data_IF_310683622939
#
_entry.id   IF_310683622939
#
_cell.length_a   1.000
_cell.length_b   1.000
_cell.length_c   1.000
_cell.angle_alpha   90.00
_cell.angle_beta   90.00
_cell.angle_gamma   90.00
#
_symmetry.space_group_name_H-M   'P 1'
#
loop_
_entity.id
_entity.type
_entity.pdbx_description
1 polymer ?
#
# COMPACT_ATOMS: atom_id res chain seq x y z
N UNK A 1 -4.86 16.90 53.58
CA UNK A 1 -3.92 17.20 52.82
C UNK A 1 -4.21 16.44 51.16
N UNK A 2 -4.26 15.32 51.20
CA UNK A 2 -4.63 15.09 49.66
C UNK A 2 -5.82 15.73 48.72
N UNK A 3 -6.59 14.91 48.88
CA UNK A 3 -8.10 15.96 48.45
C UNK A 3 -7.77 17.01 48.52
N UNK A 4 -7.29 18.15 49.02
CA UNK A 4 -7.61 19.54 48.85
C UNK A 4 -6.15 20.01 48.01
N UNK A 5 -5.27 19.34 47.67
CA UNK A 5 -4.32 19.17 46.78
C UNK A 5 -5.19 18.58 45.01
N UNK A 6 -6.05 17.79 45.15
CA UNK A 6 -6.42 17.48 43.78
C UNK A 6 -7.52 18.40 43.54
N UNK A 7 -8.53 18.80 44.63
CA UNK A 7 -9.72 19.90 44.53
C UNK A 7 -9.20 20.97 43.82
N UNK A 8 -7.77 21.76 44.12
CA UNK A 8 -7.07 23.00 43.61
C UNK A 8 -6.49 21.90 42.62
N UNK A 9 -5.62 21.18 42.02
CA UNK A 9 -5.25 20.78 40.77
C UNK A 9 -6.06 20.29 39.78
N UNK A 10 -7.51 19.93 40.18
CA UNK A 10 -8.42 19.69 38.80
C UNK A 10 -9.66 21.11 38.66
N UNK A 11 -9.25 21.92 39.93
CA UNK A 11 -10.03 23.01 40.04
C UNK A 11 -11.28 22.89 40.26
N UNK A 12 -11.75 22.01 41.27
CA UNK A 12 -13.19 21.41 42.02
C UNK A 12 -13.62 22.43 42.62
N UNK A 13 -12.55 22.69 43.44
CA UNK A 13 -13.22 23.80 44.48
C UNK A 13 -14.22 24.00 45.71
N UNK A 14 -14.25 22.59 46.06
CA UNK A 14 -15.60 22.43 47.22
C UNK A 14 -15.62 23.18 48.18
N UNK A 15 -14.88 24.10 48.71
CA UNK A 15 -15.26 25.40 49.46
C UNK A 15 -14.91 24.59 50.83
N UNK A 16 -15.18 23.50 51.44
CA UNK A 16 -15.04 22.99 52.38
C UNK A 16 -13.77 22.98 53.41
N UNK A 17 -12.44 23.55 52.48
CA UNK A 17 -11.19 23.16 52.40
C UNK A 17 -10.80 24.57 51.39
N UNK A 18 -10.38 25.41 52.82
CA UNK A 18 -10.07 27.14 52.16
C UNK A 18 -8.36 26.70 52.57
N UNK A 19 -7.50 28.40 51.54
CA UNK A 19 -5.97 28.47 51.79
C UNK A 19 -6.65 29.75 52.76
N UNK A 20 -5.65 30.49 54.04
CA UNK A 20 -6.25 31.50 54.51
C UNK A 20 -4.58 32.80 54.05
N UNK A 21 -4.29 33.59 54.67
CA UNK A 21 -3.17 34.58 54.25
C UNK A 21 -2.27 34.49 55.56
N UNK A 22 -2.98 33.73 56.45
CA UNK A 22 -2.13 33.68 57.48
C UNK A 22 -0.66 33.10 57.22
N UNK A 23 -0.18 32.20 56.67
CA UNK A 23 1.02 31.79 55.85
C UNK A 23 1.46 31.91 54.18
N UNK A 24 1.80 32.84 53.93
CA UNK A 24 2.58 33.52 52.79
C UNK A 24 3.35 32.43 51.97
N UNK A 25 3.77 31.40 52.74
CA UNK A 25 4.48 29.83 51.95
C UNK A 25 3.24 29.48 51.25
N UNK A 26 1.97 29.01 52.28
CA UNK A 26 0.79 28.16 51.75
C UNK A 26 0.84 28.96 50.26
N UNK A 27 0.32 30.01 49.84
CA UNK A 27 0.00 30.44 48.81
C UNK A 27 1.01 30.38 47.87
N UNK A 28 2.32 30.62 47.98
CA UNK A 28 3.70 30.26 47.14
C UNK A 28 3.08 28.72 46.65
N UNK A 29 3.58 27.97 47.50
CA UNK A 29 2.92 26.51 47.22
C UNK A 29 1.86 26.38 46.17
N UNK A 30 0.43 26.83 46.57
CA UNK A 30 -0.62 26.81 45.61
C UNK A 30 -0.25 27.67 44.30
N UNK A 31 0.50 28.86 44.15
CA UNK A 31 0.77 29.21 43.00
C UNK A 31 1.36 28.16 42.37
N UNK A 32 2.59 27.62 42.67
CA UNK A 32 3.52 26.40 42.23
C UNK A 32 2.64 25.37 41.52
N UNK A 33 2.11 24.95 42.71
CA UNK A 33 1.13 24.04 42.27
C UNK A 33 0.49 24.11 41.13
N UNK A 34 -0.57 25.09 41.20
CA UNK A 34 -1.18 25.80 39.31
C UNK A 34 -0.59 25.64 38.50
N UNK A 35 1.02 26.36 38.18
CA UNK A 35 1.54 26.68 37.49
C UNK A 35 2.07 25.09 36.62
N UNK A 36 2.63 24.15 37.61
CA UNK A 36 3.04 23.03 37.37
C UNK A 36 1.59 21.78 36.70
N UNK A 37 0.72 22.39 37.50
CA UNK A 37 -1.03 21.38 37.24
C UNK A 37 -0.97 21.98 35.51
N UNK A 38 -1.71 23.09 35.57
CA UNK A 38 -1.95 23.60 33.73
C UNK A 38 -0.39 23.30 32.75
N UNK A 39 0.58 22.79 33.32
CA UNK A 39 1.85 22.87 32.38
C UNK A 39 1.62 21.03 32.20
N UNK A 40 1.72 20.40 33.51
CA UNK A 40 1.10 19.06 33.19
C UNK A 40 -0.48 18.81 32.04
N UNK A 41 -1.27 19.37 32.83
CA UNK A 41 -2.84 18.75 31.77
C UNK A 41 -1.96 19.80 30.27
N UNK A 42 -1.91 20.58 29.88
CA UNK A 42 -1.22 21.39 29.04
C UNK A 42 -0.52 20.21 27.67
N UNK A 43 0.42 19.66 28.49
CA UNK A 43 1.03 18.39 27.77
C UNK A 43 0.80 17.26 27.34
N UNK A 44 -0.34 16.63 28.66
CA UNK A 44 -1.36 15.58 28.25
C UNK A 44 -2.19 16.09 27.11
N UNK A 45 -2.88 16.74 27.48
CA UNK A 45 -3.87 16.96 26.15
C UNK A 45 -3.72 17.31 24.46
N UNK A 46 -2.15 17.68 24.65
CA UNK A 46 -1.44 18.29 23.38
C UNK A 46 -1.00 16.39 23.22
N UNK A 47 -0.34 15.39 24.09
CA UNK A 47 -0.12 14.41 23.09
C UNK A 47 -0.82 13.54 23.05
N UNK A 48 -2.39 13.60 23.57
CA UNK A 48 -3.31 12.77 23.40
C UNK A 48 -4.01 13.04 22.05
N UNK A 49 -4.20 14.74 22.18
CA UNK A 49 -4.82 15.44 20.60
C UNK A 49 -3.92 14.86 19.50
N UNK A 50 -2.55 14.77 19.11
CA UNK A 50 -1.30 14.40 18.60
C UNK A 50 -1.49 12.90 18.63
N UNK A 51 -1.76 12.17 19.18
CA UNK A 51 -1.80 10.64 19.18
C UNK A 51 -3.08 10.40 18.18
N UNK A 52 -3.99 10.94 18.61
CA UNK A 52 -5.44 10.77 18.27
C UNK A 52 -5.48 11.40 16.78
N UNK A 53 -4.56 12.46 16.23
CA UNK A 53 -5.29 12.89 14.99
C UNK A 53 -3.88 12.04 14.13
N UNK A 54 -2.64 10.89 14.56
CA UNK A 54 -2.26 10.43 14.03
C UNK A 54 -3.31 9.17 13.16
N UNK A 55 -3.14 9.25 11.98
CA UNK A 55 -3.58 8.54 10.69
C UNK A 55 -2.75 7.09 10.67
N UNK A 56 -2.36 6.46 11.38
CA UNK A 56 -2.13 5.47 11.76
C UNK A 56 -3.20 4.22 11.30
N UNK A 57 -4.40 4.17 11.69
CA UNK A 57 -5.41 3.50 11.13
C UNK A 57 -5.78 3.58 9.65
N UNK A 58 -5.10 4.46 9.02
CA UNK A 58 -5.53 4.50 7.44
C UNK A 58 -4.51 3.57 6.49
N UNK A 59 -3.77 3.51 7.06
CA UNK A 59 -2.70 2.50 6.37
C UNK A 59 -3.25 1.02 6.37
N UNK A 60 -4.14 0.68 7.69
CA UNK A 60 -4.67 -0.59 7.06
C UNK A 60 -5.73 -1.07 6.76
N UNK A 61 -6.29 0.39 5.36
CA UNK A 61 -7.36 0.44 4.55
C UNK A 61 -6.80 0.52 3.42
N UNK A 62 -5.45 0.42 3.04
CA UNK A 62 -4.78 0.17 1.85
C UNK A 62 -4.67 -1.18 2.23
N UNK A 63 -5.19 -2.16 0.61
CA UNK A 63 -4.48 -3.59 0.76
C UNK A 63 -3.89 -3.98 -0.18
N UNK A 64 -2.90 -4.96 -0.16
CA UNK A 64 -2.22 -5.45 -0.89
C UNK A 64 -2.71 -7.28 -1.65
N UNK A 65 -2.62 -7.60 -2.74
CA UNK A 65 -2.41 -8.72 -2.67
C UNK A 65 -2.15 -9.45 -2.06
N UNK A 66 -2.25 -10.55 -1.66
CA UNK A 66 -1.57 -11.68 -0.66
C UNK A 66 -0.52 -12.21 -1.56
N UNK A 67 -0.57 -12.27 -2.89
CA UNK A 67 0.58 -12.89 -4.06
C UNK A 67 0.68 -11.88 -5.23
N UNK A 68 1.98 -11.90 -4.92
CA UNK A 68 2.49 -11.04 -6.11
C UNK A 68 2.18 -12.41 -7.51
N UNK A 69 1.95 -11.99 -8.98
CA UNK A 69 2.20 -12.91 -9.96
C UNK A 69 3.34 -12.46 -11.09
N UNK A 70 3.90 -13.69 -12.04
CA UNK A 70 4.56 -13.36 -13.00
C UNK A 70 3.84 -13.92 -14.24
N UNK A 71 3.78 -13.05 -14.99
CA UNK A 71 3.34 -13.44 -16.87
C UNK A 71 3.70 -13.07 -18.15
N UNK A 72 3.49 -13.25 -18.38
CA UNK A 72 3.96 -12.25 -19.90
C UNK A 72 2.83 -11.63 -20.27
N UNK A 73 3.21 -10.02 -20.60
CA UNK A 73 2.10 -8.91 -21.24
C UNK A 73 3.00 -8.48 -22.21
N UNK A 74 1.82 -8.37 -23.47
CA UNK A 74 2.39 -7.37 -24.43
C UNK A 74 4.10 -7.95 -24.80
N UNK A 75 4.06 -9.52 -24.84
CA UNK A 75 5.46 -10.26 -25.40
C UNK A 75 6.85 -10.42 -23.96
N UNK A 76 6.62 -9.40 -23.19
CA UNK A 76 7.54 -8.95 -22.16
C UNK A 76 7.28 -9.92 -21.05
N UNK A 77 8.03 -10.44 -20.07
CA UNK A 77 7.69 -10.87 -18.13
C UNK A 77 7.36 -9.44 -17.54
N UNK A 78 6.62 -9.95 -16.95
CA UNK A 78 6.17 -8.78 -16.38
C UNK A 78 5.69 -9.41 -14.86
N UNK A 79 6.30 -8.16 -14.07
CA UNK A 79 5.74 -8.54 -11.86
C UNK A 79 4.84 -8.00 -12.27
N UNK A 80 3.98 -8.29 -11.39
CA UNK A 80 2.45 -7.95 -10.78
C UNK A 80 1.82 -7.83 -9.60
N UNK A 81 1.31 -6.86 -9.04
CA UNK A 81 0.84 -6.40 -7.66
C UNK A 81 -0.29 -6.03 -7.77
N UNK A 82 -1.67 -6.75 -7.00
CA UNK A 82 -2.80 -5.43 -7.30
C UNK A 82 -2.93 -4.83 -5.37
N UNK A 83 -3.09 -3.27 -5.81
CA UNK A 83 -3.58 -2.54 -4.92
C UNK A 83 -4.73 -1.79 -4.85
N UNK A 84 -5.65 -1.88 -3.61
CA UNK A 84 -6.70 -1.34 -3.40
C UNK A 84 -7.02 -0.60 -2.36
N UNK A 85 -7.65 0.59 -2.20
CA UNK A 85 -8.32 0.98 -0.95
C UNK A 85 -9.66 0.80 -0.63
N UNK A 86 -10.12 0.08 0.81
CA UNK A 86 -11.07 0.27 0.91
C UNK A 86 -11.95 1.31 1.28
N UNK A 87 -11.55 2.34 1.83
CA UNK A 87 -12.11 3.54 1.77
C UNK A 87 -13.14 4.21 0.39
N UNK A 88 -13.78 5.20 0.65
CA UNK A 88 -14.02 6.19 -0.55
C UNK A 88 -13.49 7.51 -0.24
N UNK A 89 -12.93 7.78 0.53
CA UNK A 89 -11.89 9.14 0.50
C UNK A 89 -10.55 8.72 -0.62
N UNK A 90 -10.38 9.84 -0.71
CA UNK A 90 -8.79 9.86 -1.70
C UNK A 90 -7.85 9.33 -1.01
N UNK A 91 -6.74 8.88 -1.63
CA UNK A 91 -5.02 8.92 -1.02
C UNK A 91 -4.82 10.61 -2.57
N UNK A 92 -4.08 11.15 -1.79
CA UNK A 92 -4.29 11.93 -2.90
C UNK A 92 -2.28 12.20 -2.74
N UNK A 93 -2.11 12.14 -4.32
CA UNK A 93 -0.25 11.98 -4.58
C UNK A 93 0.17 10.98 -4.33
N UNK A 94 -0.98 9.51 -4.45
CA UNK A 94 -0.44 8.35 -4.61
C UNK A 94 0.78 7.92 -5.03
N UNK A 95 1.93 7.29 -4.78
CA UNK A 95 3.11 7.32 -5.30
C UNK A 95 3.48 5.19 -4.56
N UNK A 96 4.31 4.69 -5.72
CA UNK A 96 4.65 3.54 -5.12
C UNK A 96 6.04 3.56 -5.79
N UNK A 97 6.14 3.03 -4.35
CA UNK A 97 7.92 2.54 -4.32
C UNK A 97 8.26 1.36 -4.16
N UNK A 98 8.71 0.26 -5.20
CA UNK A 98 9.09 -1.53 -5.13
C UNK A 98 10.84 -1.18 -5.04
N UNK A 99 11.60 -2.16 -4.09
CA UNK A 99 12.72 -2.71 -3.95
C UNK A 99 12.69 -4.18 -3.74
N UNK A 100 13.94 -4.31 -4.48
CA UNK A 100 13.69 -5.89 -4.63
C UNK A 100 15.37 -5.92 -3.42
N UNK A 101 14.97 -7.04 -2.41
CA UNK A 101 16.07 -7.29 -1.21
C UNK A 101 16.51 -8.44 -1.13
N UNK A 102 18.12 -8.50 -1.68
CA UNK A 102 18.27 -9.64 -1.92
C UNK A 102 20.27 -9.93 -1.16
N UNK A 103 20.60 -10.87 -0.76
CA UNK A 103 22.07 -11.22 -0.15
C UNK A 103 22.90 -10.63 -1.68
N UNK A 104 24.05 -9.79 -1.83
CA UNK A 104 24.48 -9.37 -2.85
C UNK A 104 26.20 -9.40 -2.41
N UNK A 105 26.98 -10.05 -3.35
CA UNK A 105 28.65 -9.96 -3.11
C UNK A 105 28.96 -9.35 -4.45
N UNK A 106 29.35 -8.13 -4.14
CA UNK A 106 30.29 -7.25 -5.03
C UNK A 106 31.28 -7.86 -5.94
N UNK A 107 31.73 -7.33 -6.92
CA UNK A 107 32.86 -8.41 -7.63
C UNK A 107 34.43 -7.54 -6.86
N UNK A 108 34.54 -6.97 -6.26
CA UNK A 108 35.48 -7.04 -4.82
C UNK A 108 35.56 -7.67 -3.91
N UNK A 109 34.38 -8.46 -3.51
CA UNK A 109 34.38 -9.20 -2.68
C UNK A 109 33.51 -8.90 -1.71
N UNK A 110 33.09 -7.87 -1.36
CA UNK A 110 31.97 -6.86 -0.59
C UNK A 110 31.20 -7.89 -0.56
N UNK A 111 30.40 -8.60 0.76
CA UNK A 111 29.07 -9.07 0.97
C UNK A 111 28.16 -7.86 1.71
N UNK A 112 27.04 -7.47 1.00
CA UNK A 112 25.87 -6.87 1.62
C UNK A 112 24.69 -7.92 1.46
N UNK A 113 24.18 -7.89 3.09
CA UNK A 113 23.12 -8.67 3.47
C UNK A 113 21.87 -8.43 3.20
N UNK A 114 21.84 -7.27 2.96
CA UNK A 114 20.40 -6.90 2.81
C UNK A 114 20.78 -5.90 1.55
N UNK A 115 21.02 -6.44 0.24
CA UNK A 115 21.27 -4.77 -1.02
C UNK A 115 19.53 -4.96 -1.30
N UNK A 116 19.54 -3.49 -1.02
CA UNK A 116 18.04 -3.03 -1.89
C UNK A 116 18.21 -2.55 -2.74
N UNK A 117 17.70 -2.90 -4.11
CA UNK A 117 17.70 -2.30 -5.41
C UNK A 117 16.28 -1.82 -5.76
N UNK A 118 16.03 -0.63 -6.39
CA UNK A 118 15.10 -0.03 -6.47
C UNK A 118 14.36 -0.54 -8.15
N UNK A 119 13.14 -1.05 -8.00
CA UNK A 119 12.15 -1.69 -9.03
C UNK A 119 11.75 -0.42 -9.80
N UNK A 120 11.86 -0.17 -10.95
CA UNK A 120 10.89 0.99 -11.60
C UNK A 120 9.70 0.71 -11.92
N UNK A 121 8.41 1.14 -11.69
CA UNK A 121 6.93 0.68 -12.01
C UNK A 121 7.07 1.24 -13.18
N UNK A 122 6.23 0.60 -14.40
CA UNK A 122 5.64 0.64 -15.91
C UNK A 122 4.92 2.01 -15.35
N UNK A 123 4.59 2.76 -15.97
CA UNK A 123 3.48 3.96 -16.33
C UNK A 123 4.06 4.60 -18.04
N UNK A 124 3.02 5.28 -18.14
CA UNK A 124 2.25 5.50 -19.56
C UNK A 124 3.30 6.50 -19.64
N UNK A 125 3.18 7.68 -18.99
CA UNK A 125 3.78 9.18 -18.99
C UNK A 125 5.27 9.03 -18.31
N UNK A 126 5.81 7.71 -17.76
CA UNK A 126 7.18 7.82 -16.67
C UNK A 126 6.54 8.24 -15.07
N UNK A 127 7.08 7.32 -14.27
CA UNK A 127 6.68 7.84 -13.13
C UNK A 127 5.82 6.77 -12.01
N UNK A 128 6.27 7.12 -10.98
CA UNK A 128 5.44 6.18 -9.89
C UNK A 128 4.28 6.82 -9.49
N UNK A 129 3.41 7.59 -10.17
CA UNK A 129 2.26 7.88 -9.34
C UNK A 129 1.32 7.43 -9.88
N UNK A 130 0.37 7.15 -9.16
CA UNK A 130 -1.23 6.65 -9.15
C UNK A 130 -2.19 6.97 -9.09
N UNK A 131 -3.30 6.75 -9.60
CA UNK A 131 -4.64 7.35 -9.50
C UNK A 131 -5.83 6.19 -8.53
N UNK A 132 -5.25 6.03 -7.50
CA UNK A 132 -6.10 4.93 -6.73
C UNK A 132 -7.39 4.93 -6.50
N UNK A 133 -8.78 5.34 -6.68
CA UNK A 133 -9.68 4.97 -6.67
C UNK A 133 -10.79 3.28 -7.04
N UNK A 134 -10.27 2.40 -7.98
CA UNK A 134 -10.66 1.41 -7.74
C UNK A 134 -9.09 0.67 -8.01
N UNK A 135 -9.56 -0.75 -7.41
CA UNK A 135 -7.92 -1.38 -7.33
C UNK A 135 -7.41 -1.57 -8.51
N UNK A 136 -6.23 -1.26 -8.65
CA UNK A 136 -5.35 -0.94 -9.91
C UNK A 136 -3.68 -2.45 -9.36
N UNK A 137 -3.65 -2.90 -10.80
CA UNK A 137 -2.69 -3.72 -11.11
C UNK A 137 -1.60 -2.72 -11.25
N UNK A 138 -0.52 -2.84 -10.23
CA UNK A 138 0.94 -2.23 -10.62
C UNK A 138 1.72 -3.54 -10.99
N UNK A 139 2.18 -3.17 -12.16
CA UNK A 139 3.37 -4.53 -12.75
C UNK A 139 4.53 -3.27 -13.31
N UNK A 140 5.92 -3.94 -13.14
CA UNK A 140 6.67 -3.65 -13.65
C UNK A 140 7.16 -4.59 -14.89
N UNK A 141 7.63 -4.05 -15.61
CA UNK A 141 8.67 -4.75 -16.79
C UNK A 141 9.60 -5.53 -16.48
N UNK A 142 9.93 -6.76 -16.90
CA UNK A 142 11.03 -7.35 -16.15
C UNK A 142 12.37 -7.48 -17.66
N UNK A 143 13.01 -6.28 -17.64
CA UNK A 143 13.86 -5.87 -18.98
C UNK A 143 15.49 -5.96 -18.29
N UNK A 144 16.12 -5.89 -19.46
CA UNK A 144 17.62 -6.27 -18.93
C UNK A 144 18.13 -5.50 -17.60
N UNK A 145 17.88 -4.37 -17.52
CA UNK A 145 17.92 -3.68 -16.60
C UNK A 145 17.39 -3.48 -15.22
N UNK A 146 16.72 -4.72 -15.37
CA UNK A 146 15.54 -5.20 -14.44
C UNK A 146 16.59 -6.17 -13.25
N UNK A 147 16.09 -6.11 -12.06
CA UNK A 147 17.62 -6.85 -11.01
C UNK A 147 16.76 -8.04 -10.87
N UNK A 148 15.54 -8.26 -11.36
CA UNK A 148 15.04 -9.95 -11.48
C UNK A 148 14.77 -10.29 -12.84
N UNK A 149 16.19 -9.85 -13.74
CA UNK A 149 16.30 -10.76 -15.40
C UNK A 149 16.79 -11.67 -15.50
N UNK A 150 17.53 -12.42 -14.67
CA UNK A 150 18.23 -13.78 -14.41
C UNK A 150 17.26 -14.35 -13.49
N UNK A 151 16.01 -14.16 -12.98
CA UNK A 151 15.17 -14.78 -12.44
C UNK A 151 14.38 -15.95 -12.55
N UNK A 152 14.97 -17.24 -12.86
CA UNK A 152 14.12 -18.37 -13.07
C UNK A 152 13.20 -18.59 -12.51
N UNK A 153 11.96 -18.98 -13.11
CA UNK A 153 10.72 -19.72 -12.53
C UNK A 153 11.10 -20.90 -11.05
N UNK A 154 12.14 -21.86 -11.49
CA UNK A 154 12.78 -22.92 -10.43
C UNK A 154 13.35 -22.11 -9.17
N UNK A 155 13.38 -20.51 -9.23
CA UNK A 155 14.47 -20.70 -7.95
C UNK A 155 13.45 -19.77 -7.47
N UNK A 156 11.89 -19.51 -7.75
CA UNK A 156 11.18 -19.03 -6.53
C UNK A 156 10.76 -20.06 -5.24
N UNK A 157 11.38 -20.94 -4.84
CA UNK A 157 10.83 -21.63 -3.36
C UNK A 157 11.23 -20.84 -2.64
N UNK A 158 10.79 -21.25 -1.18
CA UNK A 158 11.44 -21.04 0.10
C UNK A 158 12.63 -20.84 0.61
N UNK A 159 13.23 -21.25 0.20
CA UNK A 159 15.28 -21.38 0.16
C UNK A 159 16.09 -20.52 -0.50
N UNK A 160 14.88 -19.41 -1.58
CA UNK A 160 15.56 -18.38 -2.05
C UNK A 160 15.53 -17.17 -1.34
N UNK A 161 17.28 -16.61 -1.54
CA UNK A 161 17.24 -15.04 -0.55
C UNK A 161 16.45 -13.89 -1.65
N UNK A 162 15.11 -13.78 -1.86
CA UNK A 162 14.58 -12.80 -2.50
C UNK A 162 13.85 -12.26 -2.14
N UNK A 163 13.34 -10.94 -1.73
CA UNK A 163 11.98 -10.41 -1.15
C UNK A 163 11.77 -9.23 -1.70
N UNK A 164 10.75 -9.04 -2.39
CA UNK A 164 10.09 -7.52 -3.20
C UNK A 164 9.08 -7.07 -2.21
N UNK A 165 9.91 -5.67 -1.63
CA UNK A 165 9.09 -4.99 -0.84
C UNK A 165 8.70 -3.82 -1.10
N UNK A 166 7.49 -3.79 -1.53
CA UNK A 166 6.10 -2.51 -1.71
C UNK A 166 6.06 -1.34 -0.50
N UNK A 167 6.00 -0.63 -0.84
CA UNK A 167 5.67 1.30 -0.38
C UNK A 167 4.98 1.99 -0.96
N UNK A 168 3.84 1.88 -0.52
CA UNK A 168 2.63 3.15 -1.28
C UNK A 168 2.70 4.18 -0.31
N UNK A 169 3.08 5.52 -0.75
CA UNK A 169 3.14 6.33 -0.25
C UNK A 169 1.97 7.64 -0.31
N UNK A 170 1.16 8.20 0.26
CA UNK A 170 0.05 9.32 -0.35
C UNK A 170 -0.41 10.14 1.06
N UNK A 171 -1.09 11.37 0.39
CA UNK A 171 -1.47 12.34 1.34
C UNK A 171 -3.45 12.24 1.55
N UNK A 172 -3.60 11.68 2.92
CA UNK A 172 -4.96 11.34 3.36
C UNK A 172 -5.50 12.49 3.26
N UNK A 173 -6.75 12.41 1.76
CA UNK A 173 -7.59 13.65 1.74
C UNK A 173 -8.31 14.56 2.80
N UNK A 174 -8.68 13.32 4.04
CA UNK A 174 -9.21 14.27 5.59
C UNK A 174 -8.55 14.91 6.15
N UNK A 175 -7.28 14.64 6.70
CA UNK A 175 -6.39 14.73 7.48
C UNK A 175 -5.19 15.85 6.97
N UNK A 176 -5.14 15.72 5.52
CA UNK A 176 -3.77 16.11 4.70
C UNK A 176 -2.75 15.61 5.25
N UNK A 177 -2.50 14.48 6.37
CA UNK A 177 -1.48 14.06 6.74
C UNK A 177 -0.79 12.78 6.06
N UNK A 178 -0.01 12.65 5.52
CA UNK A 178 1.06 11.84 4.56
C UNK A 178 0.97 10.02 5.24
N UNK A 179 0.39 9.53 4.69
CA UNK A 179 0.25 7.75 5.05
C UNK A 179 1.33 7.02 4.13
N UNK A 180 2.30 6.26 4.70
CA UNK A 180 2.57 4.79 4.04
C UNK A 180 2.05 3.75 4.60
N UNK A 181 1.65 2.94 3.37
CA UNK A 181 1.29 1.38 3.49
C UNK A 181 2.84 0.75 2.86
N UNK A 182 2.58 -0.55 3.48
CA UNK A 182 3.73 -1.57 2.88
C UNK A 182 3.77 -2.84 3.19
N UNK A 183 3.97 -3.48 2.49
CA UNK A 183 4.25 -5.10 2.18
C UNK A 183 5.34 -5.36 1.84
N UNK A 184 5.58 -6.68 1.87
CA UNK A 184 6.75 -7.59 1.07
C UNK A 184 6.07 -9.01 0.30
N UNK A 185 6.56 -9.63 -0.56
CA UNK A 185 6.35 -10.35 -1.04
C UNK A 185 7.83 -11.55 -0.98
N UNK A 186 7.65 -13.12 -0.43
CA UNK A 186 8.73 -13.47 -0.29
C UNK A 186 8.91 -14.50 -1.78
N UNK A 187 10.23 -15.05 -2.00
CA UNK A 187 10.44 -16.11 -3.41
C UNK A 187 8.49 -17.07 -3.43
N UNK A 188 8.32 -17.72 -2.44
CA UNK A 188 6.80 -18.37 -2.81
C UNK A 188 5.92 -17.88 -2.56
N UNK A 189 5.80 -16.81 -2.27
CA UNK A 189 4.33 -15.67 -2.58
C UNK A 189 4.23 -14.96 -4.02
N UNK A 190 5.43 -15.43 -4.82
CA UNK A 190 5.35 -14.85 -6.45
C UNK A 190 5.21 -16.27 -7.21
N UNK A 191 3.70 -15.91 -7.52
CA UNK A 191 3.22 -16.96 -8.65
C UNK A 191 3.32 -16.59 -10.31
N UNK A 192 4.45 -17.85 -10.71
CA UNK A 192 4.73 -17.89 -12.12
C UNK A 192 3.44 -18.32 -13.13
N UNK A 193 3.59 -17.59 -13.82
CA UNK A 193 2.37 -17.70 -14.78
C UNK A 193 0.88 -17.53 -14.71
N UNK A 194 1.07 -16.93 -13.68
CA UNK A 194 -0.68 -16.67 -13.23
C UNK A 194 -0.88 -15.13 -13.65
N UNK A 195 -1.70 -14.79 -13.88
CA UNK A 195 -2.80 -13.64 -14.01
C UNK A 195 -3.68 -13.30 -13.06
N UNK A 196 -4.10 -11.95 -12.27
CA UNK A 196 -5.40 -11.26 -11.51
C UNK A 196 -6.57 -12.00 -12.73
N UNK A 197 -7.46 -12.09 -11.91
CA UNK A 197 -8.98 -12.62 -12.18
C UNK A 197 -9.32 -10.75 -11.98
N UNK A 198 -10.27 -10.80 -13.32
CA UNK A 198 -11.03 -9.17 -12.99
C UNK A 198 -11.71 -8.77 -12.38
N UNK A 199 -12.02 -7.76 -11.29
CA UNK A 199 -12.72 -7.49 -10.37
C UNK A 199 -13.80 -6.21 -10.29
N UNK A 200 -13.63 -5.39 -11.25
CA UNK A 200 -14.35 -4.34 -11.82
C UNK A 200 -15.30 -5.05 -12.73
N UNK A 201 -16.46 -4.77 -12.10
CA UNK A 201 -17.46 -5.15 -13.14
C UNK A 201 -18.28 -3.75 -13.72
N UNK A 202 -19.27 -3.70 -14.79
CA UNK A 202 -20.33 -2.56 -14.88
C UNK A 202 -21.90 -3.67 -14.39
N UNK A 203 -22.58 -2.65 -13.80
CA UNK A 203 -23.76 -2.97 -12.78
C UNK A 203 -24.63 -2.16 -12.56
N UNK A 204 -25.78 -1.54 -13.23
CA UNK A 204 -27.34 -0.83 -13.35
C UNK A 204 -26.13 0.72 -13.74
N UNK A 205 -24.99 0.72 -14.77
CA UNK A 205 -24.35 2.01 -15.47
C UNK A 205 -23.40 2.69 -14.10
N UNK A 206 -23.43 1.64 -13.25
CA UNK A 206 -22.23 2.27 -12.56
C UNK A 206 -21.08 0.98 -11.94
N UNK A 207 -19.96 0.84 -11.79
CA UNK A 207 -18.76 0.06 -11.67
C UNK A 207 -18.83 -0.23 -10.64
N UNK A 208 -19.14 -1.33 -10.23
CA UNK A 208 -18.95 -2.13 -8.79
C UNK A 208 -17.52 -2.69 -8.80
N UNK A 209 -17.01 -3.32 -7.59
CA UNK A 209 -16.14 -3.65 -7.32
C UNK A 209 -16.09 -5.17 -6.59
N UNK A 210 -15.78 -6.43 -6.97
CA UNK A 210 -15.84 -7.28 -6.04
C UNK A 210 -14.56 -7.35 -5.18
N UNK A 211 -14.42 -7.55 -3.90
CA UNK A 211 -13.45 -7.30 -3.40
C UNK A 211 -13.08 -8.76 -2.97
N UNK A 212 -13.87 -9.81 -2.81
CA UNK A 212 -14.34 -11.31 -2.75
C UNK A 212 -12.87 -11.69 -3.96
N UNK A 213 -12.81 -11.16 -4.82
CA UNK A 213 -11.94 -11.56 -5.66
C UNK A 213 -10.45 -11.19 -5.99
N UNK A 214 -10.66 -10.17 -4.96
CA UNK A 214 -9.27 -9.33 -4.95
C UNK A 214 -7.68 -10.09 -4.86
N UNK A 215 -7.71 -11.35 -4.21
CA UNK A 215 -6.28 -12.05 -4.37
C UNK A 215 -6.50 -13.11 -5.38
N UNK A 216 -7.66 -13.22 -6.20
CA UNK A 216 -7.53 -14.46 -7.01
C UNK A 216 -7.31 -14.20 -8.37
N UNK A 217 -6.23 -15.28 -8.72
CA UNK A 217 -5.18 -15.45 -9.72
C UNK A 217 -6.01 -16.64 -10.58
N UNK A 218 -5.64 -16.70 -11.75
CA UNK A 218 -5.71 -17.93 -12.76
C UNK A 218 -4.51 -18.22 -14.14
N UNK A 219 -4.38 -19.44 -14.02
CA UNK A 219 -2.92 -19.87 -14.78
C UNK A 219 -3.37 -19.24 -15.96
N UNK A 220 -2.35 -18.96 -16.60
CA UNK A 220 -2.21 -18.59 -17.80
C UNK A 220 -1.02 -19.10 -19.28
N UNK A 221 -0.70 -19.32 -19.67
CA UNK A 221 0.19 -19.95 -20.48
C UNK A 221 1.40 -19.30 -20.51
N UNK A 222 2.40 -19.30 -19.96
CA UNK A 222 3.42 -18.34 -19.76
C UNK A 222 4.64 -19.41 -19.80
N UNK A 223 5.74 -18.81 -20.53
CA UNK A 223 6.86 -19.83 -20.60
C UNK A 223 7.81 -19.89 -19.23
N UNK A 224 8.33 -21.03 -19.11
CA UNK A 224 9.37 -21.49 -17.97
C UNK A 224 10.65 -20.83 -18.13
N UNK A 225 11.26 -19.90 -18.81
CA UNK A 225 12.39 -19.27 -18.59
C UNK A 225 12.61 -18.42 -17.77
N UNK A 226 13.68 -17.91 -17.88
CA UNK A 226 14.07 -16.66 -17.76
C UNK A 226 13.68 -15.33 -18.40
N UNK A 227 13.67 -14.36 -17.75
CA UNK A 227 13.86 -13.00 -19.02
C UNK A 227 14.44 -13.25 -19.57
N UNK A 228 15.64 -12.97 -19.38
CA UNK A 228 17.10 -13.27 -20.68
C UNK A 228 16.71 -14.37 -21.55
N UNK A 229 16.07 -15.48 -21.40
CA UNK A 229 16.17 -16.44 -22.34
C UNK A 229 14.99 -16.29 -23.10
N UNK A 230 13.81 -15.21 -22.59
CA UNK A 230 13.27 -15.03 -23.26
C UNK A 230 13.13 -14.29 -24.22
N UNK A 231 14.14 -13.27 -23.88
CA UNK A 231 14.79 -12.03 -24.78
C UNK A 231 16.07 -12.48 -25.64
N UNK A 232 16.76 -13.58 -25.58
CA UNK A 232 17.56 -14.04 -27.01
C UNK A 232 16.57 -15.24 -27.59
N UNK A 233 15.18 -16.05 -27.02
CA UNK A 233 14.85 -16.75 -27.73
C UNK A 233 13.03 -16.31 -27.67
N UNK A 234 13.18 -15.18 -28.99
CA UNK A 234 11.82 -15.09 -29.00
C UNK A 234 10.95 -15.70 -29.69
N UNK A 235 11.14 -16.73 -30.06
CA UNK A 235 10.23 -18.36 -30.62
C UNK A 235 9.46 -18.91 -29.80
N UNK A 236 9.92 -19.11 -27.90
CA UNK A 236 9.10 -19.27 -27.38
C UNK A 236 7.84 -18.39 -27.05
N UNK A 237 7.75 -17.19 -27.18
CA UNK A 237 6.49 -16.06 -27.10
C UNK A 237 5.25 -17.01 -28.80
N UNK A 238 6.00 -16.89 -29.82
CA UNK A 238 5.54 -17.71 -30.97
C UNK A 238 5.15 -19.41 -30.71
N UNK A 239 5.48 -19.54 -29.86
CA UNK A 239 4.78 -21.21 -29.31
C UNK A 239 3.58 -20.90 -28.47
N UNK A 240 3.70 -19.72 -27.82
CA UNK A 240 2.22 -20.02 -27.04
C UNK A 240 1.17 -18.82 -27.41
N UNK A 241 1.48 -18.38 -28.85
CA UNK A 241 0.44 -17.48 -29.64
C UNK A 241 -0.02 -18.43 -30.24
N UNK A 242 0.13 -19.82 -30.62
CA UNK A 242 -0.08 -20.95 -31.42
C UNK A 242 -0.87 -21.67 -30.15
N UNK A 243 -0.57 -21.89 -29.60
CA UNK A 243 -1.12 -22.30 -27.74
C UNK A 243 -2.24 -22.10 -27.39
N UNK A 244 -2.61 -20.21 -27.42
CA UNK A 244 -3.89 -19.71 -27.34
C UNK A 244 -5.06 -19.82 -28.06
N UNK A 245 -4.42 -20.04 -29.42
CA UNK A 245 -5.52 -20.34 -30.64
C UNK A 245 -6.48 -21.66 -30.29
N UNK A 246 -5.92 -22.23 -29.21
CA UNK A 246 -7.00 -23.83 -29.50
C UNK A 246 -8.09 -23.79 -28.24
N UNK A 247 -8.20 -22.16 -27.38
CA UNK A 247 -8.91 -22.47 -26.30
C UNK A 247 -10.77 -22.08 -27.12
N UNK A 248 -11.72 -23.00 -26.70
CA UNK A 248 -12.92 -23.00 -27.22
C UNK A 248 -13.44 -21.41 -27.48
N UNK A 249 -14.43 -22.19 -28.76
CA UNK A 249 -15.16 -21.40 -29.57
C UNK A 249 -16.04 -20.50 -28.42
N UNK A 250 -15.81 -18.90 -28.57
CA UNK A 250 -16.80 -18.17 -28.37
C UNK A 250 -18.01 -18.20 -28.49
N UNK A 251 -19.04 -18.10 -27.23
CA UNK A 251 -20.25 -17.93 -26.85
C UNK A 251 -20.36 -16.65 -27.81
N UNK A 252 -21.18 -16.46 -28.71
CA UNK A 252 -21.77 -14.70 -29.05
C UNK A 252 -22.78 -14.23 -27.67
N UNK A 253 -21.80 -13.17 -27.49
CA UNK A 253 -22.93 -12.16 -26.63
C UNK A 253 -23.78 -11.72 -26.91
N UNK A 254 -24.92 -11.71 -26.94
CA UNK A 254 -26.07 -10.43 -27.17
C UNK A 254 -25.55 -8.56 -27.21
N UNK A 255 -25.68 -8.11 -28.38
CA UNK A 255 -25.22 -6.70 -28.40
C UNK A 255 -26.73 -5.91 -27.13
N UNK A 256 -25.96 -5.31 -26.18
CA UNK A 256 -26.47 -4.70 -25.12
C UNK A 256 -26.42 -3.28 -25.56
N UNK A 257 -27.08 -2.30 -25.68
CA UNK A 257 -26.93 -0.97 -25.99
C UNK A 257 -25.81 -0.12 -25.28
N UNK A 258 -24.31 0.18 -25.46
CA UNK A 258 -23.31 0.86 -25.12
C UNK A 258 -23.84 2.54 -24.42
N UNK A 259 -24.61 2.52 -23.14
CA UNK A 259 -24.26 3.95 -23.17
C UNK A 259 -22.56 4.17 -22.48
N UNK A 260 -22.27 5.32 -22.99
CA UNK A 260 -20.56 5.11 -22.79
C UNK A 260 -21.22 5.53 -20.86
N UNK A 261 -20.10 5.20 -19.98
CA UNK A 261 -19.90 5.28 -18.85
C UNK A 261 -19.26 6.91 -18.90
N UNK A 262 -20.02 7.62 -17.55
CA UNK A 262 -19.43 9.05 -17.28
C UNK A 262 -18.57 8.70 -16.66
N UNK A 263 -17.50 8.56 -16.75
CA UNK A 263 -16.12 9.31 -15.25
C UNK A 263 -16.59 10.64 -14.32
N UNK A 264 -18.26 10.35 -13.62
CA UNK A 264 -18.09 11.34 -12.81
C UNK A 264 -17.27 11.24 -11.65
N UNK A 265 -16.10 12.06 -10.91
CA UNK A 265 -15.73 12.56 -9.36
C UNK A 265 -16.94 13.42 -9.54
N UNK A 266 -18.03 12.84 -8.54
CA UNK A 266 -18.85 13.95 -7.94
C UNK A 266 -18.49 14.96 -7.06
N UNK A 267 -18.53 16.44 -7.03
CA UNK A 267 -18.31 17.25 -5.94
C UNK A 267 -19.30 17.26 -4.96
N UNK A 268 -19.85 16.56 -4.53
CA UNK A 268 -20.71 16.21 -3.74
C UNK A 268 -20.40 16.05 -2.28
N UNK A 269 -19.73 17.03 -1.44
CA UNK A 269 -19.21 17.26 -0.37
C UNK A 269 -18.78 18.03 0.72
N UNK A 270 -19.71 19.72 -0.43
CA UNK A 270 -19.40 20.86 0.24
C UNK A 270 -20.82 21.37 0.83
N UNK A 271 -21.66 20.58 1.98
CA UNK A 271 -22.93 20.91 2.53
C UNK A 271 -22.27 19.96 4.32
#
# INVERSE_FOLDING_TARGET
>A
AFLFSIEVQVTIGFGGRMVTEECPLAILILIVQNIVGLMINAIMLGCIFMKTAQAHRRAETLIFSKHAVIAVRHGRLCFMLRVGDLRKSMIISATIHMQVVRKTTSPEGEVVPLHQVDIPMENGVGGNSIFLVAPLIIYHVIDANSPLYDLAPTDLHHHQDLEIIVILEGVVETTGITTQARTSYLADEILWGQRFVPIVAEEDGRYSVDYSKFGNTIKVPTPLCTARQLDEDRSLLDALTLASSRGPLRKRSVAVAKTKPKFSISPDSLS
#
